data_IF_541517998665
#
_entry.id   IF_541517998665
#
_cell.length_a   1.000
_cell.length_b   1.000
_cell.length_c   1.000
_cell.angle_alpha   90.00
_cell.angle_beta   90.00
_cell.angle_gamma   90.00
#
_symmetry.space_group_name_H-M   'P 1'
#
loop_
_entity.id
_entity.type
_entity.pdbx_description
1 polymer ?
#
# COMPACT_ATOMS: atom_id res chain seq x y z
N UNK A 1 -12.77 6.23 18.45
CA UNK A 1 -11.50 6.05 17.39
C UNK A 1 -10.99 7.38 16.41
N UNK A 2 -10.08 7.93 16.16
CA UNK A 2 -9.89 8.90 15.70
C UNK A 2 -10.06 9.17 13.89
N UNK A 3 -11.54 9.59 13.81
CA UNK A 3 -11.64 9.95 12.33
C UNK A 3 -11.95 11.09 12.13
N UNK A 4 -11.51 11.43 10.34
CA UNK A 4 -11.62 12.81 10.02
C UNK A 4 -12.71 13.24 8.78
N UNK A 5 -13.26 14.04 8.41
CA UNK A 5 -14.19 14.53 7.43
C UNK A 5 -12.97 14.67 6.06
N UNK A 6 -12.73 13.47 5.10
CA UNK A 6 -11.89 13.88 3.64
C UNK A 6 -13.19 13.54 2.84
N UNK A 7 -13.00 14.37 1.54
CA UNK A 7 -13.81 14.05 0.16
C UNK A 7 -15.10 13.28 0.64
N UNK A 8 -16.36 13.60 1.84
CA UNK A 8 -17.46 13.55 2.05
C UNK A 8 -17.47 11.86 2.95
N UNK A 9 -16.28 11.80 3.40
CA UNK A 9 -16.31 10.40 4.14
C UNK A 9 -15.87 10.58 5.32
N UNK A 10 -15.79 9.73 6.57
CA UNK A 10 -15.12 9.63 7.60
C UNK A 10 -14.05 8.75 7.40
N UNK A 11 -12.68 8.96 7.60
CA UNK A 11 -11.17 8.44 7.11
C UNK A 11 -10.80 7.77 8.66
N UNK A 12 -10.77 6.59 8.80
CA UNK A 12 -9.99 6.41 9.80
C UNK A 12 -8.52 6.17 9.47
N UNK A 13 -8.22 7.01 11.11
CA UNK A 13 -6.29 7.04 10.69
C UNK A 13 -5.81 7.07 12.63
N UNK A 14 -4.63 6.77 12.71
CA UNK A 14 -3.80 6.87 14.06
C UNK A 14 -2.57 7.61 13.39
N UNK A 15 -1.95 7.95 14.99
CA UNK A 15 -0.84 8.92 14.62
C UNK A 15 -0.04 8.17 15.73
N UNK A 16 1.36 7.86 15.68
CA UNK A 16 2.24 7.31 16.79
C UNK A 16 3.65 8.07 16.35
N UNK A 17 4.29 8.43 17.56
CA UNK A 17 5.54 9.33 17.40
C UNK A 17 5.54 10.91 17.26
N UNK A 18 6.63 11.40 17.11
CA UNK A 18 6.73 12.70 16.82
C UNK A 18 7.85 12.59 15.85
N UNK A 19 8.43 13.76 15.12
CA UNK A 19 9.07 14.49 14.29
C UNK A 19 7.91 14.77 12.61
N UNK A 20 8.92 14.64 11.71
CA UNK A 20 8.83 14.50 9.81
C UNK A 20 7.24 14.12 10.14
N UNK A 21 6.37 14.17 9.09
CA UNK A 21 5.73 12.89 8.81
C UNK A 21 5.54 12.20 8.15
N UNK A 22 5.21 10.89 8.49
CA UNK A 22 5.67 9.55 7.05
C UNK A 22 4.25 9.28 7.25
N UNK A 23 3.62 8.52 6.36
CA UNK A 23 2.53 8.37 5.49
C UNK A 23 2.84 7.02 5.09
N UNK A 24 2.51 5.97 6.07
CA UNK A 24 2.42 4.43 5.77
C UNK A 24 1.43 4.11 5.10
N UNK A 25 1.37 3.83 4.03
CA UNK A 25 -0.48 3.56 2.96
C UNK A 25 -0.23 1.98 2.59
N UNK A 26 -1.22 1.60 3.37
CA UNK A 26 -1.60 -0.01 3.04
C UNK A 26 -1.82 -0.35 1.37
N UNK A 27 -1.69 -1.57 1.15
CA UNK A 27 -2.38 -1.92 -0.10
C UNK A 27 -3.90 -2.27 -0.70
N UNK A 28 -3.82 -2.85 -1.04
CA UNK A 28 -5.56 -3.29 -1.46
C UNK A 28 -6.55 -3.96 -0.32
N UNK A 29 -5.92 -4.29 0.58
CA UNK A 29 -6.59 -4.75 1.80
C UNK A 29 -6.91 -3.72 2.65
N UNK A 30 -5.99 -2.31 2.61
CA UNK A 30 -6.92 -0.89 3.10
C UNK A 30 -6.82 -1.14 4.31
N UNK A 31 -6.24 -1.83 5.14
CA UNK A 31 -6.10 -1.36 6.51
C UNK A 31 -5.08 -0.49 7.25
N UNK A 32 -4.83 0.35 7.87
CA UNK A 32 -3.62 0.93 8.38
C UNK A 32 -2.93 0.06 9.45
N UNK A 33 -3.79 -0.78 9.86
CA UNK A 33 -2.93 -2.37 10.74
C UNK A 33 -1.79 -3.16 9.98
N UNK A 34 -1.70 -3.58 8.80
CA UNK A 34 -1.06 -3.83 7.96
C UNK A 34 0.58 -3.38 8.36
N UNK A 35 0.47 -2.00 8.50
CA UNK A 35 2.04 -1.49 9.06
C UNK A 35 2.30 -1.89 10.69
N UNK A 36 1.62 -2.22 11.11
CA UNK A 36 1.33 -2.78 12.50
C UNK A 36 3.67 -2.95 12.84
N UNK A 37 4.19 -3.75 12.27
CA UNK A 37 5.40 -4.08 12.54
C UNK A 37 6.48 -3.06 12.08
N UNK A 38 6.20 -1.57 11.59
CA UNK A 38 6.80 -0.29 11.02
C UNK A 38 6.85 0.17 11.56
N UNK A 39 5.29 0.65 12.85
CA UNK A 39 4.51 1.72 13.72
C UNK A 39 6.01 1.62 14.58
N UNK A 40 6.17 0.57 15.01
CA UNK A 40 7.21 0.97 16.24
C UNK A 40 8.92 1.82 15.86
N UNK A 41 9.45 0.65 15.16
CA UNK A 41 10.50 1.32 15.05
C UNK A 41 10.60 2.91 13.87
N UNK A 42 9.50 3.08 13.18
CA UNK A 42 9.50 4.27 12.72
C UNK A 42 9.05 5.83 13.38
N UNK A 43 8.50 5.09 14.40
CA UNK A 43 7.77 6.39 15.46
C UNK A 43 8.92 6.87 16.07
N UNK A 44 9.95 6.21 16.17
CA UNK A 44 11.14 6.71 17.13
C UNK A 44 11.74 8.02 16.47
N UNK A 45 11.73 7.78 14.83
CA UNK A 45 12.34 9.27 14.32
C UNK A 45 11.10 10.23 13.71
N UNK A 46 9.89 9.39 13.26
CA UNK A 46 8.65 10.35 12.70
C UNK A 46 7.45 10.21 13.52
N UNK A 47 6.58 11.30 12.74
CA UNK A 47 5.24 11.10 12.77
C UNK A 47 4.65 10.18 12.01
N UNK A 48 4.44 9.09 12.35
CA UNK A 48 3.95 8.03 11.48
C UNK A 48 2.36 7.90 11.70
N UNK A 49 1.93 8.07 10.76
CA UNK A 49 0.24 8.13 10.12
C UNK A 49 -0.16 6.92 9.46
N UNK A 50 -1.13 6.32 9.89
CA UNK A 50 -1.65 5.06 9.29
C UNK A 50 -2.94 5.29 8.99
N UNK A 51 -3.67 5.09 7.89
CA UNK A 51 -4.93 4.83 7.75
C UNK A 51 -5.47 4.06 7.14
N UNK A 52 -6.63 3.85 7.27
CA UNK A 52 -8.08 3.09 6.49
C UNK A 52 -8.47 3.83 5.11
N UNK A 53 -8.08 2.85 4.20
CA UNK A 53 -8.86 3.36 3.18
C UNK A 53 -10.09 3.50 3.15
N UNK A 54 -10.79 4.42 2.38
CA UNK A 54 -12.22 4.36 2.09
C UNK A 54 -12.86 2.90 0.99
N UNK A 55 -13.50 2.88 2.10
CA UNK A 55 -14.41 1.48 1.62
C UNK A 55 -13.88 -0.20 2.24
N UNK A 56 -12.93 0.52 3.66
CA UNK A 56 -11.95 -0.69 4.38
C UNK A 56 -11.93 -0.05 6.06
N UNK A 57 -12.04 -1.62 6.52
CA UNK A 57 -11.64 -1.13 8.42
C UNK A 57 -12.69 -0.62 8.73
N UNK A 58 -12.30 0.86 9.36
CA UNK A 58 -13.30 1.79 9.93
C UNK A 58 -13.24 2.84 9.08
N UNK A 59 -12.97 3.29 8.07
CA UNK A 59 -13.56 3.85 6.94
C UNK A 59 -15.20 3.88 6.72
N UNK A 60 -15.26 4.60 6.31
CA UNK A 60 -16.65 4.82 5.81
C UNK A 60 -16.79 3.72 4.38
N UNK A 61 -17.86 3.01 4.55
CA UNK A 61 -17.75 2.10 3.37
C UNK A 61 -19.18 2.58 2.64
N UNK A 62 -19.06 2.93 1.11
CA UNK A 62 -19.92 3.41 0.74
C UNK A 62 -20.36 2.72 -0.85
N UNK A 63 -21.20 2.06 -1.02
CA UNK A 63 -21.29 1.16 -1.83
C UNK A 63 -22.65 1.63 -3.08
N UNK A 64 -22.33 2.85 -3.37
CA UNK A 64 -22.79 4.00 -3.82
C UNK A 64 -22.07 4.57 -5.32
N UNK A 65 -21.01 4.47 -4.89
CA UNK A 65 -19.91 5.11 -5.44
C UNK A 65 -18.84 3.81 -6.74
N UNK A 66 -18.57 4.19 -7.60
CA UNK A 66 -16.94 3.41 -7.89
C UNK A 66 -15.53 3.98 -7.45
N UNK A 67 -15.04 2.67 -7.21
CA UNK A 67 -13.56 2.99 -6.21
C UNK A 67 -12.39 3.52 -7.39
N UNK A 68 -11.72 3.97 -6.83
CA UNK A 68 -10.32 4.56 -7.90
C UNK A 68 -8.90 4.71 -7.52
N UNK A 69 -7.82 4.38 -8.11
CA UNK A 69 -6.40 5.07 -7.11
C UNK A 69 -6.76 6.26 -6.70
N UNK A 70 -6.75 6.67 -7.74
CA UNK A 70 -7.19 8.39 -8.23
C UNK A 70 -7.54 9.31 -6.94
N UNK A 71 -9.15 8.16 -6.42
CA UNK A 71 -9.46 8.76 -5.85
C UNK A 71 -9.01 8.46 -4.20
N UNK A 72 -8.19 7.70 -3.91
CA UNK A 72 -7.27 6.78 -2.53
C UNK A 72 -6.25 7.98 -2.79
N UNK A 73 -5.64 8.33 -3.52
CA UNK A 73 -4.53 9.26 -3.17
C UNK A 73 -5.47 10.89 -3.24
N UNK A 74 -6.53 11.62 -3.45
CA UNK A 74 -6.93 12.46 -3.11
C UNK A 74 -7.85 12.09 -1.45
N UNK A 75 -8.09 11.04 -1.14
CA UNK A 75 -8.19 11.10 0.38
C UNK A 75 -6.92 10.91 1.21
N UNK A 76 -5.57 10.51 0.70
CA UNK A 76 -4.90 10.73 1.71
C UNK A 76 -4.23 12.45 1.43
N UNK A 77 -4.44 13.06 0.11
CA UNK A 77 -4.08 14.38 0.45
C UNK A 77 -5.04 14.99 1.15
N UNK A 78 -6.43 14.56 1.27
CA UNK A 78 -7.14 15.58 2.33
C UNK A 78 -7.04 15.15 3.58
N UNK A 79 -6.23 14.11 3.92
CA UNK A 79 -6.15 13.77 5.48
C UNK A 79 -4.66 14.49 6.04
N UNK A 80 -3.81 14.68 4.73
CA UNK A 80 -2.64 15.52 5.00
C UNK A 80 -3.52 17.11 5.22
N UNK A 81 -4.25 17.55 4.87
CA UNK A 81 -4.73 18.73 4.81
C UNK A 81 -5.78 18.90 6.03
N UNK A 82 -6.53 17.92 6.69
CA UNK A 82 -6.94 17.66 7.69
C UNK A 82 -5.93 17.55 9.31
N UNK A 83 -4.95 17.01 9.09
CA UNK A 83 -3.77 16.84 9.81
C UNK A 83 -3.02 18.12 10.08
N UNK A 84 -3.17 19.02 9.09
CA UNK A 84 -1.97 20.52 8.82
C UNK A 84 -0.73 19.53 8.54
N UNK A 85 -0.73 18.86 7.59
CA UNK A 85 0.62 18.27 7.09
C UNK A 85 1.10 18.96 5.71
N UNK A 86 1.70 19.90 5.58
CA UNK A 86 2.32 20.67 4.42
C UNK A 86 3.11 19.40 4.04
N UNK A 87 3.84 18.76 4.27
CA UNK A 87 4.56 18.21 3.43
C UNK A 87 4.84 16.33 4.19
N UNK A 88 5.28 15.13 3.56
CA UNK A 88 5.28 14.25 4.40
C UNK A 88 6.56 13.32 3.52
N UNK A 89 6.92 11.88 4.01
CA UNK A 89 7.40 11.43 3.31
C UNK A 89 6.32 10.23 3.04
N UNK A 90 6.49 9.38 1.79
CA UNK A 90 5.17 8.42 1.88
C UNK A 90 6.43 7.00 1.96
N UNK A 91 5.67 5.93 2.50
CA UNK A 91 5.58 4.46 2.01
C UNK A 91 4.94 3.97 2.12
N UNK A 92 4.47 3.14 1.10
CA UNK A 92 3.43 3.01 0.13
C UNK A 92 3.49 1.39 -0.05
N UNK A 93 2.59 0.46 0.49
CA UNK A 93 2.77 -1.01 -0.65
C UNK A 93 1.84 -1.00 -1.60
N UNK A 94 2.05 -1.80 -2.41
CA UNK A 94 1.22 -2.13 -3.78
C UNK A 94 0.17 -1.20 -4.20
N UNK A 95 -1.38 -1.29 -4.04
CA UNK A 95 -2.02 0.22 -4.02
C UNK A 95 -1.47 1.88 -3.84
N UNK A 96 -0.81 1.00 -2.08
CA UNK A 96 -0.17 2.51 -1.63
C UNK A 96 0.85 3.08 -2.43
N UNK A 97 1.57 1.90 -2.91
CA UNK A 97 2.50 2.34 -3.63
C UNK A 97 2.06 3.29 -4.76
N UNK A 98 0.73 2.70 -5.67
CA UNK A 98 0.03 3.39 -7.06
C UNK A 98 -0.09 4.99 -6.56
N UNK A 99 -0.65 5.60 -5.01
CA UNK A 99 -1.24 5.99 -4.81
C UNK A 99 -0.04 7.44 -4.61
N UNK A 100 1.07 6.92 -3.81
CA UNK A 100 2.40 7.28 -3.79
C UNK A 100 2.87 8.26 -5.41
N UNK A 101 2.55 6.81 -6.42
CA UNK A 101 3.24 7.07 -7.88
C UNK A 101 2.21 8.77 -7.94
N UNK A 102 0.92 8.85 -8.07
CA UNK A 102 0.04 9.50 -8.60
C UNK A 102 0.10 11.06 -7.44
N UNK A 103 0.25 11.10 -6.33
CA UNK A 103 0.91 12.06 -5.68
C UNK A 103 2.16 12.84 -6.20
N UNK A 104 3.19 11.81 -6.31
CA UNK A 104 4.74 12.52 -6.63
C UNK A 104 4.54 13.15 -8.07
N UNK A 105 3.16 12.74 -8.93
CA UNK A 105 3.33 13.50 -10.18
C UNK A 105 1.97 14.66 -10.03
N UNK A 106 1.03 14.29 -9.63
CA UNK A 106 -0.03 15.46 -9.15
C UNK A 106 0.23 16.98 -8.12
N UNK A 107 0.54 15.81 -6.99
CA UNK A 107 1.22 16.56 -5.91
C UNK A 107 2.50 16.74 -5.35
N UNK A 108 3.81 17.36 -6.39
CA UNK A 108 5.15 16.84 -6.20
C UNK A 108 5.57 17.21 -4.87
N UNK A 109 4.95 18.50 -4.42
CA UNK A 109 5.51 19.51 -3.51
C UNK A 109 4.72 18.74 -2.39
N UNK A 110 4.01 17.93 -2.01
CA UNK A 110 3.14 17.20 -0.66
C UNK A 110 4.29 16.30 -0.30
N UNK A 111 5.31 15.80 -1.44
CA UNK A 111 6.62 14.84 -0.87
C UNK A 111 7.07 15.04 -0.28
N UNK A 112 8.24 14.91 0.74
CA UNK A 112 9.55 14.76 0.62
C UNK A 112 10.57 13.66 -0.19
N UNK A 113 9.72 12.18 0.07
CA UNK A 113 10.10 11.34 -0.48
C UNK A 113 8.97 9.98 -0.58
N UNK A 114 9.16 9.16 -1.26
CA UNK A 114 8.44 8.07 -1.48
C UNK A 114 9.31 6.91 -1.88
N UNK A 115 8.45 5.76 -0.90
CA UNK A 115 8.58 4.24 -1.25
C UNK A 115 8.03 3.54 -1.91
N UNK A 116 8.09 3.25 -3.08
CA UNK A 116 7.20 2.38 -3.79
C UNK A 116 7.37 0.71 -3.55
N UNK A 117 6.72 0.49 -2.78
CA UNK A 117 6.80 -0.79 -2.32
C UNK A 117 5.88 -2.01 -3.29
N UNK A 118 6.09 -3.13 -3.86
CA UNK A 118 5.63 -4.02 -4.70
C UNK A 118 4.55 -3.28 -5.27
N UNK A 119 4.81 -1.96 -5.95
CA UNK A 119 3.75 -1.63 -7.29
C UNK A 119 4.31 -2.22 -8.57
N UNK A 120 3.03 -1.21 -9.12
CA UNK A 120 3.03 -1.75 -10.26
C UNK A 120 2.61 -0.38 -11.25
N UNK A 121 3.16 -0.08 -12.70
CA UNK A 121 2.88 0.54 -13.78
C UNK A 121 1.44 0.85 -14.24
N UNK A 122 1.14 -0.49 -14.81
CA UNK A 122 -0.21 -0.64 -15.09
C UNK A 122 -0.61 -2.23 -15.02
N UNK A 123 -1.76 -2.45 -15.34
CA UNK A 123 -1.94 -4.13 -14.94
C UNK A 123 -1.49 -4.51 -16.27
N UNK A 124 -1.11 -5.50 -16.60
CA UNK A 124 -0.80 -6.50 -17.53
C UNK A 124 -1.57 -7.69 -17.21
N UNK A 125 -1.24 -8.75 -18.92
CA UNK A 125 -2.31 -10.18 -18.62
C UNK A 125 -2.10 -10.41 -17.29
N UNK A 126 -0.96 -11.02 -16.74
CA UNK A 126 -0.94 -11.63 -15.95
C UNK A 126 -1.53 -10.99 -14.15
N UNK A 127 -1.81 -9.88 -14.12
CA UNK A 127 -1.90 -9.43 -12.98
C UNK A 127 -3.37 -9.13 -13.23
N UNK A 128 -4.61 -9.39 -14.71
CA UNK A 128 -5.60 -9.14 -15.00
C UNK A 128 -5.67 -10.39 -14.79
N UNK A 129 -5.05 -11.42 -15.44
CA UNK A 129 -5.75 -13.18 -14.40
C UNK A 129 -6.38 -13.52 -13.07
N UNK A 130 -4.82 -12.71 -12.08
CA UNK A 130 -4.50 -13.18 -11.05
C UNK A 130 -6.22 -12.74 -10.57
N UNK A 131 -6.24 -10.88 -11.10
CA UNK A 131 -7.64 -10.52 -10.24
C UNK A 131 -8.82 -10.88 -10.83
N UNK A 132 -9.03 -11.20 -12.05
CA UNK A 132 -10.35 -12.45 -12.53
C UNK A 132 -10.42 -13.42 -11.48
N UNK A 133 -9.55 -13.97 -11.50
CA UNK A 133 -9.55 -15.46 -10.56
C UNK A 133 -10.25 -14.78 -9.05
N UNK A 134 -9.22 -13.51 -8.63
CA UNK A 134 -9.68 -13.21 -7.09
C UNK A 134 -11.56 -12.88 -7.04
N UNK A 135 -11.47 -11.77 -7.93
CA UNK A 135 -13.06 -11.68 -8.35
C UNK A 135 -14.15 -12.91 -8.34
N UNK A 136 -13.57 -13.64 -8.55
CA UNK A 136 -14.43 -14.79 -9.87
C UNK A 136 -15.05 -15.72 -8.25
N UNK A 137 -13.53 -16.12 -6.94
CA UNK A 137 -13.87 -16.33 -5.83
C UNK A 137 -14.93 -15.80 -5.23
N UNK A 138 -14.55 -14.36 -5.17
CA UNK A 138 -15.47 -13.53 -4.48
C UNK A 138 -16.94 -13.48 -4.86
N UNK A 139 -17.17 -13.46 -6.04
CA UNK A 139 -18.40 -13.44 -6.58
C UNK A 139 -19.10 -14.91 -6.55
N UNK A 140 -18.56 -16.25 -7.40
CA UNK A 140 -19.51 -17.31 -7.32
C UNK A 140 -19.19 -18.37 -5.62
N UNK A 141 -18.46 -17.77 -5.02
CA UNK A 141 -17.83 -18.66 -3.64
C UNK A 141 -18.16 -18.10 -2.03
N UNK A 142 -17.38 -16.89 -2.36
CA UNK A 142 -17.90 -15.46 -1.67
C UNK A 142 -16.48 -15.58 -0.60
N UNK A 143 -16.96 -14.21 -0.20
CA UNK A 143 -15.91 -13.50 0.88
C UNK A 143 -14.58 -14.55 1.74
N UNK A 144 -15.34 -15.38 2.16
CA UNK A 144 -14.55 -16.68 3.12
C UNK A 144 -13.23 -17.05 2.09
N UNK A 145 -14.06 -18.17 0.92
CA UNK A 145 -12.69 -18.11 -0.22
C UNK A 145 -12.08 -17.59 -0.49
N UNK A 146 -12.22 -15.94 -0.86
CA UNK A 146 -11.32 -14.73 -0.97
C UNK A 146 -10.31 -14.73 -0.28
N UNK A 147 -10.94 -14.53 1.29
CA UNK A 147 -9.77 -14.31 2.38
C UNK A 147 -8.94 -15.72 2.86
N UNK A 148 -9.41 -16.56 2.29
CA UNK A 148 -8.86 -17.97 2.61
C UNK A 148 -7.29 -18.25 1.22
N UNK A 149 -7.87 -17.65 0.04
CA UNK A 149 -7.00 -17.80 -0.63
C UNK A 149 -5.78 -16.55 -1.19
N UNK A 150 -6.07 -15.25 -0.17
CA UNK A 150 -5.58 -14.41 -0.33
C UNK A 150 -4.43 -14.85 0.01
N UNK A 151 -3.18 -15.37 0.85
CA UNK A 151 -2.42 -15.77 1.59
C UNK A 151 -1.25 -16.59 0.65
N UNK A 152 -1.49 -16.95 -0.80
CA UNK A 152 -1.57 -17.68 -1.55
C UNK A 152 -1.02 -16.73 -2.83
N UNK A 153 -1.13 -15.49 -2.59
CA UNK A 153 -0.68 -14.05 -3.29
C UNK A 153 -0.07 -13.24 -2.78
N UNK A 154 -0.18 -13.23 -1.48
CA UNK A 154 0.79 -12.31 -0.67
C UNK A 154 2.08 -12.90 0.19
N UNK A 155 2.41 -14.29 0.65
CA UNK A 155 3.07 -14.56 1.08
C UNK A 155 3.78 -15.84 0.64
N UNK A 156 4.80 -16.01 0.83
CA UNK A 156 5.47 -17.17 0.07
C UNK A 156 5.46 -18.79 0.93
N UNK A 157 5.78 -19.76 0.02
CA UNK A 157 5.09 -20.77 0.89
C UNK A 157 5.67 -21.26 2.20
N UNK A 158 7.20 -20.94 2.00
CA UNK A 158 7.69 -21.30 3.56
C UNK A 158 7.93 -20.90 4.19
N UNK A 159 6.86 -19.52 3.89
CA UNK A 159 6.22 -18.47 5.61
C UNK A 159 4.55 -18.72 5.87
N UNK A 160 4.23 -19.32 4.90
CA UNK A 160 2.95 -19.72 4.94
C UNK A 160 3.09 -21.32 5.73
N UNK A 161 3.62 -22.17 5.34
CA UNK A 161 3.95 -23.59 6.23
C UNK A 161 4.56 -23.22 7.46
N UNK A 162 5.19 -21.85 8.07
CA UNK A 162 6.03 -21.88 8.95
C UNK A 162 4.77 -20.91 9.85
N UNK A 163 3.36 -20.40 9.84
CA UNK A 163 2.64 -19.49 10.46
C UNK A 163 1.72 -19.88 10.17
N UNK A 164 0.90 -21.26 9.98
CA UNK A 164 -0.19 -21.94 10.36
C UNK A 164 -1.17 -20.68 11.46
N UNK A 165 -1.03 -20.83 12.64
CA UNK A 165 -1.46 -20.10 13.73
C UNK A 165 -1.93 -18.92 13.27
N UNK A 166 -1.19 -17.69 12.61
CA UNK A 166 -0.85 -16.55 12.94
C UNK A 166 -2.16 -16.62 11.39
N UNK A 167 -1.74 -17.00 10.26
CA UNK A 167 -2.68 -17.19 9.39
C UNK A 167 -4.20 -17.35 9.54
N UNK A 168 -4.37 -18.20 10.54
CA UNK A 168 -5.94 -18.60 10.64
C UNK A 168 -6.44 -17.88 11.77
N UNK A 169 -5.69 -16.93 12.47
CA UNK A 169 -6.23 -15.80 12.92
C UNK A 169 -6.53 -14.59 12.04
N UNK A 170 -5.40 -14.36 11.17
CA UNK A 170 -5.55 -13.48 10.06
C UNK A 170 -7.09 -13.83 9.06
N UNK A 171 -7.38 -15.35 8.91
CA UNK A 171 -8.44 -15.41 7.90
C UNK A 171 -9.77 -14.81 8.53
N UNK A 172 -9.91 -15.38 10.31
CA UNK A 172 -11.00 -15.14 10.67
C UNK A 172 -11.01 -13.67 10.67
N UNK A 173 -10.22 -12.95 11.15
CA UNK A 173 -10.36 -11.16 11.30
C UNK A 173 -10.80 -10.67 10.16
N UNK A 174 -9.90 -11.12 8.80
CA UNK A 174 -10.78 -10.70 7.36
C UNK A 174 -11.82 -11.40 7.04
N UNK A 175 -12.60 -12.50 7.34
CA UNK A 175 -14.10 -12.75 7.30
C UNK A 175 -14.79 -11.64 8.51
N UNK A 176 -14.63 -11.46 9.68
CA UNK A 176 -15.17 -10.77 10.33
C UNK A 176 -15.21 -9.43 10.14
N UNK A 177 -14.49 -8.72 9.74
CA UNK A 177 -14.45 -7.41 9.07
C UNK A 177 -14.04 -7.15 7.24
N UNK A 178 -14.69 -8.15 7.30
CA UNK A 178 -14.96 -7.91 4.95
C UNK A 178 -15.80 -6.83 4.93
N UNK A 179 -15.76 -6.21 4.15
CA UNK A 179 -16.41 -4.94 3.22
C UNK A 179 -17.27 -5.41 2.56
N UNK A 180 -18.45 -4.90 1.95
CA UNK A 180 -19.54 -5.11 1.28
C UNK A 180 -18.51 -5.77 -0.38
N UNK A 181 -19.48 -7.17 -0.41
CA UNK A 181 -18.72 -7.80 -1.57
C UNK A 181 -18.50 -6.79 -2.89
N UNK A 182 -19.39 -5.64 -2.82
CA UNK A 182 -19.36 -4.79 -4.00
C UNK A 182 -18.30 -4.05 -4.01
N UNK A 183 -17.52 -3.49 -2.91
CA UNK A 183 -16.74 -2.55 -2.52
C UNK A 183 -15.64 -3.17 -3.06
N UNK A 184 -15.30 -4.77 -2.24
CA UNK A 184 -13.86 -5.48 -2.36
C UNK A 184 -13.90 -5.53 -3.89
N UNK A 185 -15.15 -5.87 -4.85
CA UNK A 185 -14.67 -5.95 -6.19
C UNK A 185 -14.25 -4.57 -7.43
N UNK A 186 -14.96 -3.48 -6.71
CA UNK A 186 -14.96 -2.26 -7.10
C UNK A 186 -13.48 -1.76 -6.71
N UNK A 187 -12.86 -2.34 -5.69
CA UNK A 187 -11.31 -2.07 -4.98
C UNK A 187 -10.27 -2.92 -5.81
N UNK A 188 -10.55 -4.06 -6.87
CA UNK A 188 -9.68 -4.97 -7.12
C UNK A 188 -10.13 -4.73 -8.39
N UNK A 189 -11.30 -4.03 -9.39
CA UNK A 189 -11.41 -2.88 -10.32
C UNK A 189 -10.10 -1.67 -10.83
N UNK A 190 -10.27 -1.05 -9.49
CA UNK A 190 -9.18 0.34 -9.18
C UNK A 190 -8.16 -0.68 -9.53
N UNK A 191 -7.51 -1.25 -9.19
CA UNK A 191 -6.14 -1.80 -9.18
C UNK A 191 -6.06 -2.11 -10.59
N UNK A 192 -6.90 -2.94 -11.21
CA UNK A 192 -6.97 -3.07 -12.77
C UNK A 192 -6.88 -2.03 -14.16
N UNK A 193 -7.56 -1.06 -13.21
CA UNK A 193 -7.52 0.34 -14.05
C UNK A 193 -6.51 1.56 -13.84
N UNK A 194 -5.96 1.40 -13.13
CA UNK A 194 -4.84 1.78 -12.72
C UNK A 194 -4.02 1.64 -13.99
N UNK A 195 -3.13 3.40 -14.10
CA UNK A 195 -2.20 3.38 -15.26
C UNK A 195 -1.53 4.19 -15.47
N UNK A 196 -0.28 4.68 -15.06
CA UNK A 196 0.26 5.87 -15.00
C UNK A 196 1.75 5.64 -15.80
N UNK A 197 1.53 4.96 -16.66
CA UNK A 197 3.04 4.95 -17.36
C UNK A 197 3.43 5.78 -18.20
N UNK A 198 2.56 6.71 -18.39
CA UNK A 198 2.96 7.90 -19.82
C UNK A 198 3.57 9.10 -18.80
N UNK A 199 3.44 9.11 -17.62
CA UNK A 199 3.94 10.60 -16.35
C UNK A 199 4.88 9.93 -15.79
N UNK A 200 5.48 8.65 -15.47
CA UNK A 200 6.31 8.20 -14.45
C UNK A 200 7.57 9.13 -14.76
N UNK A 201 8.05 9.05 -15.82
CA UNK A 201 9.33 10.22 -16.21
C UNK A 201 9.14 11.80 -15.61
N UNK A 202 8.21 12.06 -15.31
CA UNK A 202 7.48 13.59 -14.95
C UNK A 202 7.86 13.54 -13.23
N UNK A 203 8.10 12.36 -12.36
CA UNK A 203 8.37 12.09 -10.98
C UNK A 203 9.58 12.84 -10.79
N UNK A 204 9.86 13.68 -9.60
CA UNK A 204 10.71 14.29 -9.22
C UNK A 204 11.05 13.94 -8.12
N UNK A 205 9.98 13.75 -7.25
CA UNK A 205 10.40 13.42 -6.20
C UNK A 205 11.35 12.61 -5.37
N UNK A 206 12.38 12.35 -4.64
CA UNK A 206 12.86 11.49 -4.23
C UNK A 206 12.45 9.54 -4.03
N UNK A 207 12.72 9.01 -5.01
CA UNK A 207 12.09 7.07 -5.23
C UNK A 207 12.50 6.12 -5.02
N UNK A 208 12.35 5.19 -3.54
CA UNK A 208 13.37 4.42 -3.60
C UNK A 208 12.01 3.03 -3.80
N UNK A 209 12.51 2.27 -5.08
CA UNK A 209 11.29 0.91 -5.40
C UNK A 209 12.09 -0.14 -5.11
N UNK A 210 11.11 -0.67 -3.74
CA UNK A 210 11.70 -1.83 -3.38
C UNK A 210 10.35 -2.91 -3.36
N UNK A 211 10.80 -4.59 -3.64
CA UNK A 211 10.48 -5.72 -3.39
C UNK A 211 11.16 -6.73 -3.45
N UNK A 212 10.21 -8.05 -3.33
CA UNK A 212 10.96 -9.39 -3.10
C UNK A 212 11.24 -10.01 -4.37
N UNK A 213 12.36 -10.83 -5.18
CA UNK A 213 12.28 -11.55 -5.83
C UNK A 213 11.51 -12.71 -6.14
N UNK A 214 10.80 -13.18 -4.79
CA UNK A 214 9.58 -14.29 -4.91
C UNK A 214 8.19 -13.50 -4.64
N UNK A 215 7.92 -12.13 -5.23
CA UNK A 215 6.54 -11.18 -5.30
C UNK A 215 5.97 -11.90 -6.24
N UNK A 216 5.22 -13.19 -6.42
CA UNK A 216 3.79 -13.31 -7.20
C UNK A 216 2.90 -12.54 -7.51
N UNK A 217 2.43 -11.62 -6.75
CA UNK A 217 1.19 -10.69 -6.71
C UNK A 217 1.46 -9.50 -8.36
N UNK A 218 2.67 -8.68 -7.77
CA UNK A 218 3.81 -8.21 -8.61
C UNK A 218 4.99 -8.18 -8.90
N UNK A 219 5.07 -9.40 -9.22
CA UNK A 219 6.61 -9.19 -9.80
C UNK A 219 7.69 -8.89 -9.97
N UNK A 220 9.03 -9.10 -9.76
CA UNK A 220 9.82 -8.35 -9.80
C UNK A 220 9.75 -7.42 -11.07
N UNK A 221 10.11 -7.99 -12.11
CA UNK A 221 9.77 -6.83 -12.99
C UNK A 221 8.88 -6.27 -13.59
N UNK A 222 7.70 -5.74 -12.13
CA UNK A 222 6.98 -4.91 -12.05
C UNK A 222 7.50 -3.19 -11.76
N UNK A 223 8.47 -3.99 -10.63
CA UNK A 223 9.07 -2.79 -9.92
C UNK A 223 10.31 -2.47 -10.77
N UNK A 224 11.10 -3.15 -11.45
CA UNK A 224 12.16 -3.07 -12.18
C UNK A 224 11.41 -2.08 -13.23
N UNK A 225 10.41 -2.03 -13.92
CA UNK A 225 9.81 -1.45 -14.73
C UNK A 225 9.81 0.07 -14.49
N UNK A 226 9.27 -0.14 -12.98
CA UNK A 226 9.14 1.22 -12.02
C UNK A 226 10.20 2.15 -12.28
N UNK A 227 11.29 1.48 -11.36
CA UNK A 227 12.96 1.86 -11.44
C UNK A 227 13.36 2.51 -12.24
N UNK A 228 13.10 1.82 -13.53
CA UNK A 228 13.46 2.16 -14.76
C UNK A 228 12.59 3.37 -15.79
N UNK A 229 11.80 3.60 -15.22
CA UNK A 229 11.03 4.78 -15.64
C UNK A 229 10.88 5.90 -15.13
N UNK A 230 10.98 6.34 -13.81
CA UNK A 230 11.14 7.23 -12.72
C UNK A 230 12.88 7.33 -12.88
N UNK A 231 13.09 8.56 -13.06
CA UNK A 231 14.24 9.60 -12.82
C UNK A 231 14.90 9.13 -11.54
N UNK A 232 16.26 8.77 -11.69
CA UNK A 232 17.12 8.78 -10.74
C UNK A 232 16.94 7.97 -9.46
N UNK A 233 15.24 6.82 -9.48
CA UNK A 233 14.70 5.65 -8.62
C UNK A 233 15.96 5.35 -8.23
N UNK A 234 15.91 4.80 -7.19
CA UNK A 234 16.84 3.77 -6.27
C UNK A 234 16.07 2.64 -6.32
N UNK A 235 16.67 1.23 -6.46
CA UNK A 235 15.84 -0.15 -6.66
C UNK A 235 16.57 -0.95 -5.67
N UNK A 236 15.63 -1.71 -5.22
CA UNK A 236 16.49 -2.18 -4.24
C UNK A 236 15.50 -3.84 -4.48
N UNK A 237 16.07 -4.99 -4.65
CA UNK A 237 15.27 -6.58 -4.78
C UNK A 237 15.55 -7.04 -3.44
N UNK A 238 14.78 -7.51 -2.32
CA UNK A 238 15.54 -8.66 -1.45
C UNK A 238 14.90 -9.95 -1.87
N UNK A 239 15.76 -10.98 -1.59
CA UNK A 239 15.90 -12.20 -2.10
C UNK A 239 14.62 -12.84 -2.27
N UNK A 240 14.02 -12.82 -1.37
CA UNK A 240 13.07 -13.65 -0.69
C UNK A 240 11.94 -12.16 -0.02
N UNK A 241 10.86 -13.11 0.44
CA UNK A 241 9.81 -12.28 1.21
C UNK A 241 7.98 -12.00 0.86
N UNK A 242 8.13 -12.45 -0.80
CA UNK A 242 6.79 -12.37 -1.31
C UNK A 242 5.87 -10.97 -1.49
N UNK A 243 4.97 -10.72 -1.88
CA UNK A 243 4.25 -9.69 -2.06
C UNK A 243 4.14 -8.80 -0.58
N UNK A 244 4.39 -9.32 0.61
CA UNK A 244 3.83 -8.85 2.01
C UNK A 244 5.25 -8.98 2.85
N UNK A 245 6.37 -8.58 1.76
CA UNK A 245 8.13 -8.36 2.63
C UNK A 245 8.21 -8.05 3.89
N UNK A 246 7.47 -7.09 3.58
CA UNK A 246 7.26 -6.10 5.02
C UNK A 246 6.80 -6.70 6.29
N UNK A 247 6.05 -8.19 6.22
CA UNK A 247 5.54 -8.70 7.11
C UNK A 247 6.14 -10.13 6.72
N UNK A 248 7.03 -10.65 6.31
CA UNK A 248 7.67 -11.60 6.24
C UNK A 248 8.89 -11.76 6.68
N UNK A 249 9.37 -10.64 6.24
CA UNK A 249 10.96 -10.70 6.43
C UNK A 249 11.16 -8.84 7.00
N UNK A 250 10.53 -8.63 8.02
CA UNK A 250 9.99 -7.15 8.86
C UNK A 250 11.54 -7.00 9.15
N UNK A 251 12.93 -7.30 9.54
CA UNK A 251 13.80 -7.31 10.14
C UNK A 251 14.67 -6.47 8.76
N UNK A 252 14.45 -7.55 7.87
CA UNK A 252 15.61 -6.71 6.56
C UNK A 252 14.72 -5.68 5.77
N UNK A 253 13.56 -5.59 5.67
CA UNK A 253 13.00 -4.53 5.34
C UNK A 253 12.99 -3.20 5.67
N UNK A 254 12.73 -3.13 7.27
CA UNK A 254 12.95 -2.11 7.84
C UNK A 254 14.55 -1.47 8.02
N UNK A 255 15.63 -2.60 7.30
CA UNK A 255 16.98 -2.14 7.64
C UNK A 255 17.06 -1.36 6.55
N UNK A 256 16.24 -1.70 5.49
CA UNK A 256 16.56 -1.15 3.98
C UNK A 256 15.85 -0.17 3.81
N UNK A 257 14.81 0.21 4.87
CA UNK A 257 13.50 1.43 4.22
C UNK A 257 13.68 2.37 5.48
N UNK A 258 14.15 2.01 6.50
CA UNK A 258 14.31 2.92 7.47
C UNK A 258 15.57 4.55 7.51
N UNK A 259 16.90 3.58 7.31
CA UNK A 259 17.70 4.64 6.55
C UNK A 259 17.46 5.41 5.71
N UNK A 260 16.94 4.85 4.63
CA UNK A 260 17.10 5.65 3.16
C UNK A 260 15.98 6.83 3.42
N UNK A 261 14.76 6.38 4.46
CA UNK A 261 14.29 7.64 4.86
C UNK A 261 14.88 8.77 5.55
N UNK A 262 15.21 8.15 6.40
CA UNK A 262 16.09 9.04 7.47
C UNK A 262 16.98 9.79 6.52
N UNK A 263 17.67 9.76 5.73
CA UNK A 263 18.71 9.67 4.31
C UNK A 263 17.93 11.13 3.96
N UNK A 264 16.76 10.67 3.36
CA UNK A 264 15.67 12.01 2.74
C UNK A 264 15.76 13.06 3.48
N UNK A 265 15.00 12.85 4.90
CA UNK A 265 14.54 13.39 5.35
C UNK A 265 16.15 15.00 6.21
N UNK A 266 17.16 14.58 6.32
CA UNK A 266 18.36 15.26 6.63
C UNK A 266 18.28 16.32 5.59
N UNK A 267 18.49 15.81 4.08
CA UNK A 267 18.45 16.89 2.88
C UNK A 267 17.40 17.43 2.96
N UNK A 268 16.18 17.26 3.36
CA UNK A 268 15.08 18.21 3.41
C UNK A 268 15.16 19.32 4.30
N UNK A 269 15.91 19.19 5.70
CA UNK A 269 15.83 20.45 6.67
C UNK A 269 17.62 20.71 6.33
#
# INVERSE_FOLDING_TARGET
MPTTKVNGIDLYFEEHGEGNPLLLVPGLGGTGSYWNPQIKPFSRNFRVIVHDHRGTGNSTHDTSISYSVEQMAADLIGLMDALEIEKAHLLGHSTGGAIGQIISIEHPNRLMSAVLYASWVKADQFMKNVFDVRKTLLREIGSHAYARATPLFLYPDWWINANEVVLGELERSTIANFPPVDIAISRCDAVLNFNRQAELSDIRVPALVICARDDFLTPMYCSQELAQKIPDAELVLLERGGHACSQTVVTEFNNLTLPWVLRQDEQNN
#
